data_IF_997298490236
#
_entry.id   IF_997298490236
#
_cell.length_a   1.000
_cell.length_b   1.000
_cell.length_c   1.000
_cell.angle_alpha   90.00
_cell.angle_beta   90.00
_cell.angle_gamma   90.00
#
_symmetry.space_group_name_H-M   'P 1'
#
loop_
_entity.id
_entity.type
_entity.pdbx_description
1 polymer ?
#
# COMPACT_ATOMS: atom_id res chain seq x y z
N UNK A 1 0.25 -87.41 31.43
CA UNK A 1 1.44 -86.67 30.64
C UNK A 1 1.30 -85.02 30.95
N UNK A 2 2.06 -84.69 31.66
CA UNK A 2 2.16 -83.15 31.83
C UNK A 2 2.74 -82.20 30.39
N UNK A 3 2.56 -81.18 30.27
CA UNK A 3 3.03 -80.56 29.14
C UNK A 3 2.39 -78.89 29.40
N UNK A 4 2.90 -78.45 30.71
CA UNK A 4 3.17 -76.83 30.18
C UNK A 4 4.08 -76.24 29.90
N UNK A 5 3.39 -75.36 28.39
CA UNK A 5 4.07 -74.58 27.63
C UNK A 5 4.15 -73.19 28.09
N UNK A 6 5.79 -72.98 28.15
CA UNK A 6 5.88 -71.85 28.81
C UNK A 6 5.67 -70.36 27.92
N UNK A 7 4.81 -69.41 28.29
CA UNK A 7 4.56 -68.34 27.50
C UNK A 7 5.78 -67.36 27.90
N UNK A 8 6.48 -66.92 27.31
CA UNK A 8 7.76 -65.55 27.48
C UNK A 8 6.34 -64.49 28.12
N UNK A 9 7.10 -64.22 29.43
CA UNK A 9 6.24 -63.36 29.38
C UNK A 9 6.83 -61.38 29.14
N UNK A 10 6.04 -61.36 28.61
CA UNK A 10 6.07 -59.76 28.20
C UNK A 10 6.51 -58.69 29.42
N UNK A 11 7.76 -58.20 28.68
CA UNK A 11 8.65 -57.82 29.79
C UNK A 11 7.66 -56.49 30.21
N UNK A 12 7.41 -56.03 31.39
CA UNK A 12 6.59 -54.89 32.16
C UNK A 12 7.08 -53.24 31.48
N UNK A 13 8.38 -53.12 31.09
CA UNK A 13 8.57 -52.10 30.48
C UNK A 13 8.72 -51.58 29.04
N UNK A 14 7.74 -52.51 28.46
CA UNK A 14 6.92 -52.31 27.14
C UNK A 14 5.88 -51.52 26.82
N UNK A 15 5.27 -52.03 28.82
CA UNK A 15 4.36 -51.31 28.79
C UNK A 15 4.33 -50.01 28.78
N UNK A 16 4.29 -49.00 27.88
CA UNK A 16 3.80 -47.12 28.29
C UNK A 16 2.98 -47.08 29.60
N UNK A 17 3.45 -47.41 30.74
CA UNK A 17 2.62 -46.98 32.46
C UNK A 17 1.53 -45.96 31.78
N UNK A 18 0.33 -46.20 32.79
CA UNK A 18 -0.47 -45.20 32.94
C UNK A 18 -0.53 -44.01 32.96
N UNK A 19 1.03 -43.51 32.34
CA UNK A 19 1.62 -41.76 32.52
C UNK A 19 0.33 -41.34 32.42
N UNK A 20 -0.22 -40.22 32.65
CA UNK A 20 -1.19 -39.19 32.19
C UNK A 20 -1.28 -38.75 31.04
N UNK A 21 -1.85 -39.50 29.62
CA UNK A 21 -2.34 -38.77 28.60
C UNK A 21 -3.16 -37.67 28.81
N UNK A 22 -2.93 -36.90 29.41
CA UNK A 22 -3.99 -35.40 29.35
C UNK A 22 -3.76 -35.27 28.06
N UNK A 23 -5.38 -35.80 27.60
CA UNK A 23 -6.15 -35.23 26.58
C UNK A 23 -7.24 -34.07 26.55
N UNK A 24 -6.18 -32.71 27.33
CA UNK A 24 -6.49 -31.61 27.11
C UNK A 24 -7.36 -31.13 26.32
N UNK A 25 -7.82 -30.60 25.69
CA UNK A 25 -8.57 -29.66 24.59
C UNK A 25 -7.55 -28.60 24.51
N UNK A 26 -7.19 -28.19 23.07
CA UNK A 26 -6.68 -27.33 22.68
C UNK A 26 -7.43 -25.81 22.88
N UNK A 27 -6.86 -25.01 23.78
CA UNK A 27 -7.70 -23.82 23.64
C UNK A 27 -7.71 -23.08 22.75
N UNK A 28 -6.58 -23.02 21.48
CA UNK A 28 -7.02 -22.19 20.16
C UNK A 28 -7.10 -22.94 19.20
N UNK A 29 -8.07 -22.84 17.87
CA UNK A 29 -8.03 -22.97 16.77
C UNK A 29 -8.93 -24.32 16.13
N UNK A 30 -9.85 -24.01 16.96
CA UNK A 30 -11.66 -25.55 16.57
C UNK A 30 -11.21 -26.78 16.87
N UNK A 31 -12.26 -27.37 16.68
CA UNK A 31 -12.56 -28.73 17.44
C UNK A 31 -12.35 -28.79 18.36
N UNK A 32 -12.46 -29.39 19.83
CA UNK A 32 -12.52 -29.52 20.61
C UNK A 32 -11.87 -27.87 21.80
N UNK A 33 -13.09 -27.36 21.80
CA UNK A 33 -12.80 -26.27 22.85
C UNK A 33 -13.12 -26.94 23.66
N UNK A 34 -12.82 -26.79 25.20
CA UNK A 34 -13.00 -26.46 26.41
C UNK A 34 -14.22 -25.59 26.58
N UNK A 35 -15.45 -26.09 27.38
CA UNK A 35 -16.62 -25.13 27.58
C UNK A 35 -16.29 -24.82 28.86
N UNK A 36 -15.27 -24.91 29.75
CA UNK A 36 -15.05 -24.03 31.13
C UNK A 36 -14.40 -23.18 31.40
N UNK A 37 -14.23 -22.67 29.71
CA UNK A 37 -13.10 -21.17 29.59
C UNK A 37 -14.09 -20.45 28.83
N UNK A 38 -14.62 -19.02 29.69
CA UNK A 38 -15.07 -18.35 28.47
C UNK A 38 -14.12 -17.94 27.57
N UNK A 39 -14.73 -17.34 26.27
CA UNK A 39 -14.36 -17.03 25.18
C UNK A 39 -14.92 -16.06 24.59
N UNK A 40 -14.13 -14.75 24.12
CA UNK A 40 -15.02 -13.79 23.32
C UNK A 40 -14.90 -13.96 21.84
N UNK A 41 -15.84 -13.56 21.06
CA UNK A 41 -15.66 -14.24 19.68
C UNK A 41 -14.90 -13.85 18.98
N UNK A 42 -14.42 -14.53 17.66
CA UNK A 42 -13.74 -14.38 16.75
C UNK A 42 -14.56 -14.09 15.02
N UNK A 43 -14.05 -12.63 14.86
CA UNK A 43 -14.43 -11.96 14.03
C UNK A 43 -13.35 -12.73 12.65
N UNK A 44 -13.66 -12.79 11.31
CA UNK A 44 -12.93 -12.96 9.81
C UNK A 44 -13.27 -11.39 9.76
N UNK A 45 -11.79 -11.00 9.13
CA UNK A 45 -11.50 -10.39 8.07
C UNK A 45 -11.63 -10.59 6.53
N UNK A 46 -12.55 -9.63 5.96
CA UNK A 46 -13.17 -10.15 4.66
C UNK A 46 -11.28 -10.38 3.66
N UNK A 47 -11.27 -10.81 2.92
CA UNK A 47 -10.08 -11.10 1.89
C UNK A 47 -10.54 -9.69 0.87
N UNK A 48 -9.18 -9.11 0.75
CA UNK A 48 -8.57 -8.29 -0.23
C UNK A 48 -9.57 -8.15 -1.18
N UNK A 49 -10.61 -7.31 -2.07
CA UNK A 49 -10.98 -7.52 -3.43
C UNK A 49 -10.28 -6.59 -4.70
N UNK A 50 -10.23 -7.47 -5.34
CA UNK A 50 -8.77 -7.02 -6.64
C UNK A 50 -9.48 -4.82 -6.59
N UNK A 51 -8.69 -4.78 -6.61
CA UNK A 51 -8.88 -3.21 -7.53
C UNK A 51 -9.16 -3.40 -8.60
N UNK A 52 -9.88 -2.77 -9.12
CA UNK A 52 -10.23 -2.80 -10.54
C UNK A 52 -9.59 -1.89 -11.01
N UNK A 53 -8.70 -0.85 -11.80
CA UNK A 53 -7.61 -0.01 -12.03
C UNK A 53 -8.06 -0.16 -13.39
N UNK A 54 -8.84 0.69 -14.06
CA UNK A 54 -9.67 1.72 -15.31
C UNK A 54 -8.35 1.99 -15.07
N UNK A 55 -7.35 2.01 -16.53
CA UNK A 55 -6.20 2.60 -17.23
C UNK A 55 -7.22 3.89 -17.51
N UNK A 56 -7.05 5.08 -16.03
CA UNK A 56 -7.49 6.15 -16.82
C UNK A 56 -6.02 6.36 -17.60
N UNK A 57 -6.63 7.61 -19.11
CA UNK A 57 -5.72 7.34 -20.11
C UNK A 57 -4.53 7.95 -19.45
N UNK A 58 -3.94 9.46 -20.67
CA UNK A 58 -3.10 9.43 -20.40
C UNK A 58 -3.04 10.89 -19.37
N UNK A 59 -1.81 10.94 -18.91
CA UNK A 59 -2.42 11.96 -17.49
C UNK A 59 -2.55 13.02 -17.92
N UNK A 60 -2.50 13.89 -16.67
CA UNK A 60 -3.10 15.54 -17.28
C UNK A 60 -2.00 16.03 -17.73
N UNK A 61 -2.35 16.14 -19.33
CA UNK A 61 -1.16 17.50 -20.17
C UNK A 61 -1.51 19.05 -19.64
N UNK A 62 -0.19 19.74 -19.23
CA UNK A 62 -0.62 20.51 -19.08
C UNK A 62 -0.04 21.53 -19.95
N UNK A 63 -0.01 22.71 -20.63
CA UNK A 63 0.36 23.64 -21.46
C UNK A 63 1.43 24.67 -20.85
N UNK A 64 3.16 23.99 -20.90
CA UNK A 64 3.58 25.03 -20.00
C UNK A 64 4.45 26.26 -21.06
N UNK A 65 3.94 26.51 -22.06
CA UNK A 65 4.38 27.98 -23.45
C UNK A 65 4.86 28.92 -22.75
N UNK A 66 3.50 28.92 -21.95
CA UNK A 66 3.28 30.75 -21.67
C UNK A 66 4.03 31.00 -19.89
N UNK A 67 4.90 29.87 -19.37
CA UNK A 67 4.35 30.02 -17.44
C UNK A 67 6.01 30.12 -17.47
N UNK A 68 6.04 31.01 -16.55
CA UNK A 68 7.42 31.24 -15.92
C UNK A 68 7.24 30.64 -14.25
N UNK A 69 8.40 30.53 -13.61
CA UNK A 69 8.14 29.87 -12.27
C UNK A 69 7.67 30.86 -11.36
N UNK A 70 7.01 32.52 -11.35
CA UNK A 70 6.36 33.19 -10.67
C UNK A 70 4.75 33.42 -11.35
N UNK A 71 4.13 32.99 -12.57
CA UNK A 71 2.96 33.20 -13.24
C UNK A 71 3.30 33.07 -14.85
N UNK A 72 2.26 33.84 -15.27
CA UNK A 72 2.07 32.99 -16.82
C UNK A 72 2.73 34.49 -17.21
N UNK A 73 4.10 34.56 -18.51
CA UNK A 73 4.80 35.32 -19.06
C UNK A 73 3.77 36.04 -19.85
N UNK A 74 3.51 37.27 -19.52
CA UNK A 74 3.29 38.32 -20.43
C UNK A 74 4.67 39.79 -20.41
N UNK A 75 5.04 39.40 -21.31
CA UNK A 75 6.29 40.59 -21.98
C UNK A 75 5.27 41.72 -22.43
N UNK A 76 5.91 42.74 -21.59
CA UNK A 76 5.41 44.24 -21.09
C UNK A 76 5.37 44.85 -23.08
N UNK A 77 4.40 45.76 -23.62
CA UNK A 77 4.36 46.07 -25.12
C UNK A 77 4.84 47.43 -25.39
N UNK A 78 6.09 47.82 -25.53
CA UNK A 78 6.75 48.75 -25.64
C UNK A 78 6.52 49.77 -26.84
N UNK A 79 6.49 50.81 -27.15
CA UNK A 79 6.46 51.57 -28.30
C UNK A 79 7.22 52.50 -28.51
N UNK A 80 8.28 52.00 -29.69
CA UNK A 80 9.43 53.14 -30.04
C UNK A 80 8.71 54.82 -30.70
N UNK A 81 8.63 55.32 -29.96
CA UNK A 81 8.34 56.71 -30.22
C UNK A 81 9.62 57.43 -30.53
N UNK A 82 9.71 57.53 -32.17
CA UNK A 82 10.59 58.89 -32.71
C UNK A 82 10.93 59.63 -32.14
N UNK A 83 11.88 60.26 -31.63
CA UNK A 83 12.38 61.94 -31.23
C UNK A 83 11.88 62.84 -32.15
N UNK A 84 11.12 63.70 -31.75
CA UNK A 84 11.16 65.04 -32.61
C UNK A 84 12.82 65.39 -33.13
N UNK A 85 12.99 65.78 -34.22
CA UNK A 85 13.85 66.41 -35.17
C UNK A 85 14.04 67.61 -34.80
N UNK A 86 15.06 68.29 -34.40
CA UNK A 86 15.44 69.92 -33.92
C UNK A 86 15.72 70.52 -35.09
N UNK A 87 14.24 71.30 -35.69
CA UNK A 87 14.28 72.12 -37.30
C UNK A 87 14.60 73.45 -36.92
N UNK A 88 16.17 73.85 -37.06
CA UNK A 88 16.22 75.56 -36.85
C UNK A 88 15.97 75.98 -38.21
N UNK A 89 15.28 77.18 -37.39
CA UNK A 89 14.83 77.82 -38.83
C UNK A 89 15.61 79.01 -39.57
N UNK A 90 16.74 78.97 -40.43
CA UNK A 90 17.32 79.97 -41.09
C UNK A 90 16.78 80.25 -42.14
N UNK A 91 15.99 81.39 -42.32
CA UNK A 91 15.29 81.76 -43.46
C UNK A 91 16.71 82.48 -44.77
N UNK A 92 17.00 81.27 -45.41
CA UNK A 92 17.86 82.58 -46.57
C UNK A 92 16.74 83.33 -47.29
N UNK A 93 17.20 84.88 -46.80
CA UNK A 93 16.58 85.70 -48.12
C UNK A 93 17.47 85.79 -49.18
N UNK A 94 16.78 85.14 -50.60
CA UNK A 94 17.43 85.43 -51.43
C UNK A 94 16.92 86.56 -52.59
N UNK A 95 17.16 87.32 -53.27
CA UNK A 95 16.58 88.70 -53.69
C UNK A 95 15.60 89.21 -54.39
#
# INVERSE_FOLDING_TARGET
MEGKENKPGILSCIIKGPGPVYKLPTLVGYNGHDPSRYRNPAYSIRARTDIKASVIGPGPHYNVRNLTKSGSDNPPAYTIRGRKAWISEYKIVLS
#
